data_IF_077486829982
#
_entry.id   IF_077486829982
#
_cell.length_a   1.000
_cell.length_b   1.000
_cell.length_c   1.000
_cell.angle_alpha   90.00
_cell.angle_beta   90.00
_cell.angle_gamma   90.00
#
_symmetry.space_group_name_H-M   'P 1'
#
loop_
_entity.id
_entity.type
_entity.pdbx_description
1 polymer ?
#
# COMPACT_ATOMS: atom_id res chain seq x y z
N UNK A 1 -14.78 -11.81 -27.95
CA UNK A 1 -14.31 -12.85 -26.92
C UNK A 1 -12.86 -13.33 -26.56
N UNK A 2 -12.04 -12.95 -25.61
CA UNK A 2 -11.27 -13.04 -25.33
C UNK A 2 -11.10 -14.12 -24.96
N UNK A 3 -10.07 -15.88 -24.84
CA UNK A 3 -9.87 -17.07 -24.55
C UNK A 3 -8.80 -16.53 -22.93
N UNK A 4 -9.80 -16.71 -22.03
CA UNK A 4 -9.90 -16.28 -20.23
C UNK A 4 -8.73 -17.65 -19.65
N UNK A 5 -8.33 -18.47 -20.73
CA UNK A 5 -8.17 -19.84 -20.19
C UNK A 5 -6.17 -19.76 -19.50
N UNK A 6 -5.63 -18.79 -19.91
CA UNK A 6 -4.27 -18.22 -20.06
C UNK A 6 -3.49 -18.11 -18.57
N UNK A 7 -4.25 -17.09 -17.91
CA UNK A 7 -4.17 -16.70 -16.85
C UNK A 7 -3.61 -17.71 -15.27
N UNK A 8 -4.15 -18.62 -15.67
CA UNK A 8 -4.31 -19.63 -14.40
C UNK A 8 -3.09 -20.87 -14.73
N UNK A 9 -2.33 -21.00 -15.79
CA UNK A 9 -1.34 -22.20 -16.09
C UNK A 9 0.13 -21.91 -15.49
N UNK A 10 0.21 -20.82 -14.62
CA UNK A 10 1.80 -20.51 -14.30
C UNK A 10 2.14 -20.40 -12.66
N UNK A 11 1.27 -20.94 -11.70
CA UNK A 11 1.67 -20.74 -10.55
C UNK A 11 2.03 -22.72 -10.29
N UNK A 12 3.03 -22.56 -10.94
CA UNK A 12 4.08 -23.62 -10.22
C UNK A 12 4.54 -23.36 -8.81
N UNK A 13 3.67 -24.25 -7.91
CA UNK A 13 4.45 -24.12 -6.65
C UNK A 13 5.91 -24.74 -5.63
N UNK A 14 6.92 -24.02 -6.85
CA UNK A 14 8.34 -24.89 -6.24
C UNK A 14 8.96 -23.34 -5.81
N UNK A 15 8.23 -22.53 -5.03
CA UNK A 15 8.74 -21.91 -4.37
C UNK A 15 9.45 -22.28 -3.08
N UNK A 16 10.83 -22.46 -2.58
CA UNK A 16 11.34 -22.59 -1.51
C UNK A 16 11.00 -21.93 0.04
N UNK A 17 10.11 -21.00 -0.05
CA UNK A 17 9.88 -20.22 0.87
C UNK A 17 8.01 -19.89 1.26
N UNK A 18 7.39 -21.02 0.75
CA UNK A 18 6.48 -21.58 0.40
C UNK A 18 6.23 -22.15 1.95
N UNK A 19 5.18 -21.87 2.93
CA UNK A 19 4.46 -22.09 4.04
C UNK A 19 3.27 -23.40 3.59
N UNK A 20 3.72 -24.96 2.89
CA UNK A 20 2.63 -25.20 2.51
C UNK A 20 1.01 -26.41 3.83
N UNK A 21 2.64 -26.36 4.94
CA UNK A 21 1.72 -27.01 5.76
C UNK A 21 0.42 -26.09 6.27
N UNK A 22 0.98 -24.94 6.69
CA UNK A 22 0.45 -23.20 7.29
C UNK A 22 -0.88 -23.45 6.25
N UNK A 23 -0.60 -23.45 4.95
CA UNK A 23 -1.75 -23.21 3.74
C UNK A 23 -2.92 -23.90 3.90
N UNK A 24 -2.23 -25.33 3.84
CA UNK A 24 -3.36 -26.86 4.15
C UNK A 24 -4.04 -27.22 5.43
N UNK A 25 -3.73 -26.48 6.59
CA UNK A 25 -4.27 -26.37 7.87
C UNK A 25 -5.87 -25.01 7.82
N UNK A 26 -4.94 -23.79 7.03
CA UNK A 26 -5.88 -22.74 6.92
C UNK A 26 -7.16 -23.47 6.12
N UNK A 27 -7.21 -23.82 4.47
CA UNK A 27 -8.00 -24.01 3.97
C UNK A 27 -8.63 -25.55 4.82
N UNK A 28 -8.48 -25.91 5.49
CA UNK A 28 -9.26 -27.17 6.09
C UNK A 28 -9.70 -26.52 7.20
N UNK A 29 -9.51 -25.42 7.97
CA UNK A 29 -10.21 -24.95 9.44
C UNK A 29 -10.98 -24.17 8.85
N UNK A 30 -10.78 -23.52 7.59
CA UNK A 30 -12.14 -22.53 7.31
C UNK A 30 -13.49 -23.51 6.29
N UNK A 31 -13.04 -24.18 5.49
CA UNK A 31 -13.60 -25.17 4.09
C UNK A 31 -13.93 -26.32 4.68
N UNK A 32 -13.23 -26.81 5.53
CA UNK A 32 -13.35 -28.24 5.78
C UNK A 32 -14.31 -28.95 6.58
N UNK A 33 -15.02 -27.74 7.67
CA UNK A 33 -16.17 -28.03 8.26
C UNK A 33 -17.31 -27.67 7.80
N UNK A 34 -17.29 -26.81 6.93
CA UNK A 34 -19.11 -25.83 6.24
C UNK A 34 -18.90 -26.70 4.44
N UNK A 35 -19.62 -27.39 4.51
CA UNK A 35 -20.63 -27.77 3.20
C UNK A 35 -20.57 -27.11 1.97
N UNK A 36 -19.89 -25.84 1.61
CA UNK A 36 -20.17 -25.68 0.19
C UNK A 36 -19.15 -25.91 -0.37
N UNK A 37 -17.67 -25.95 -0.12
CA UNK A 37 -16.95 -26.61 -0.79
C UNK A 37 -16.06 -27.90 -0.60
N UNK A 38 -16.30 -28.81 -1.42
CA UNK A 38 -15.79 -30.63 -1.12
C UNK A 38 -14.76 -30.29 -1.81
N UNK A 39 -13.34 -31.28 -0.96
CA UNK A 39 -12.72 -31.00 -0.97
C UNK A 39 -12.16 -32.44 -1.71
N UNK A 40 -11.56 -32.74 -2.62
CA UNK A 40 -11.85 -33.84 -2.99
C UNK A 40 -11.85 -35.39 -2.70
N UNK A 41 -11.80 -36.66 -2.66
CA UNK A 41 -12.32 -37.44 -1.80
C UNK A 41 -10.58 -38.24 -1.33
N UNK A 42 -9.56 -38.49 -2.03
CA UNK A 42 -8.49 -38.46 -1.75
C UNK A 42 -7.68 -37.41 -1.15
N UNK A 43 -8.01 -36.17 -0.55
CA UNK A 43 -7.32 -34.76 -0.34
C UNK A 43 -6.45 -35.42 1.03
N UNK A 44 -7.00 -35.98 1.94
CA UNK A 44 -6.54 -36.13 3.04
C UNK A 44 -5.37 -37.50 3.18
N UNK A 45 -5.22 -38.35 1.75
CA UNK A 45 -4.58 -39.32 1.96
C UNK A 45 -3.16 -38.53 0.96
N UNK A 46 -3.48 -37.44 0.19
CA UNK A 46 -1.92 -37.05 0.00
C UNK A 46 -0.81 -36.19 0.27
N UNK A 47 0.15 -35.92 0.03
CA UNK A 47 1.32 -35.07 1.04
C UNK A 47 0.40 -34.35 0.62
N UNK A 48 1.63 -33.24 1.76
CA UNK A 48 1.43 -32.02 2.02
C UNK A 48 1.22 -31.35 0.60
N UNK A 49 2.11 -31.45 0.16
CA UNK A 49 2.51 -30.52 -1.07
C UNK A 49 1.46 -30.84 -1.98
N UNK A 50 1.18 -31.99 -2.51
CA UNK A 50 0.13 -32.18 -3.29
C UNK A 50 -1.33 -31.49 -2.86
N UNK A 51 -1.44 -31.75 -1.53
CA UNK A 51 -2.60 -31.18 -1.47
C UNK A 51 -2.77 -28.83 -1.17
N UNK A 52 -1.28 -28.74 -1.08
CA UNK A 52 -1.07 -27.14 -1.76
C UNK A 52 -1.17 -27.11 -2.84
N UNK A 53 -0.66 -27.50 -3.46
CA UNK A 53 -0.57 -28.02 -5.25
C UNK A 53 -2.15 -27.79 -5.72
N UNK A 54 -3.00 -28.63 -4.62
CA UNK A 54 -4.28 -28.97 -5.39
C UNK A 54 -5.24 -27.58 -5.32
N UNK A 55 -4.91 -26.88 -3.39
CA UNK A 55 -5.71 -25.85 -3.25
C UNK A 55 -5.17 -24.52 -3.97
N UNK A 56 -4.09 -24.71 -4.61
CA UNK A 56 -3.53 -23.24 -5.32
C UNK A 56 -4.94 -22.85 -6.47
N UNK A 57 -4.52 -24.49 -7.34
CA UNK A 57 -5.12 -24.78 -8.76
C UNK A 57 -6.57 -24.67 -8.48
N UNK A 58 -7.30 -24.64 -7.18
CA UNK A 58 -8.58 -24.58 -7.27
C UNK A 58 -9.10 -23.50 -6.48
N UNK A 59 -7.92 -22.48 -5.61
CA UNK A 59 -8.63 -21.20 -5.24
C UNK A 59 -9.87 -20.76 -5.42
N UNK A 60 -10.20 -20.72 -6.73
CA UNK A 60 -11.43 -19.68 -7.64
C UNK A 60 -12.57 -20.91 -7.08
N UNK A 61 -13.24 -22.20 -6.67
CA UNK A 61 -13.83 -22.58 -5.82
C UNK A 61 -14.13 -22.19 -4.86
N UNK A 62 -12.91 -22.46 -4.02
CA UNK A 62 -13.36 -21.56 -2.17
C UNK A 62 -13.56 -19.64 -2.14
N UNK A 63 -13.20 -19.35 -2.82
CA UNK A 63 -13.74 -17.66 -3.31
C UNK A 63 -14.32 -17.40 -5.32
N UNK A 64 -15.46 -17.84 -4.85
CA UNK A 64 -15.97 -17.73 -6.05
C UNK A 64 -16.65 -16.58 -6.75
N UNK A 65 -16.31 -15.30 -5.65
CA UNK A 65 -16.47 -14.08 -5.78
C UNK A 65 -15.38 -13.35 -6.38
N UNK A 66 -14.08 -13.90 -5.91
CA UNK A 66 -12.52 -13.29 -5.92
C UNK A 66 -12.05 -12.78 -7.63
N UNK A 67 -12.21 -11.85 -7.91
CA UNK A 67 -11.22 -11.44 -8.84
C UNK A 67 -10.09 -12.52 -9.51
N UNK A 68 -10.35 -13.46 -10.38
CA UNK A 68 -9.08 -14.14 -10.80
C UNK A 68 -7.16 -13.11 -10.93
N UNK A 69 -7.63 -12.13 -10.99
CA UNK A 69 -6.21 -10.99 -11.21
C UNK A 69 -5.96 -11.14 -9.50
N UNK A 70 -6.53 -11.65 -8.29
CA UNK A 70 -6.40 -11.39 -7.13
C UNK A 70 -6.12 -12.98 -6.40
N UNK A 71 -6.58 -13.88 -6.89
CA UNK A 71 -6.69 -15.25 -6.53
C UNK A 71 -4.96 -15.27 -5.91
N UNK A 72 -3.82 -15.19 -6.72
CA UNK A 72 -2.68 -15.26 -6.06
C UNK A 72 -1.99 -14.53 -5.14
N UNK A 73 -2.96 -13.62 -4.43
CA UNK A 73 -2.51 -12.99 -3.12
C UNK A 73 -2.71 -13.78 -1.78
N UNK A 74 -3.57 -15.24 -1.98
CA UNK A 74 -3.87 -15.86 -1.08
C UNK A 74 -2.74 -16.75 -0.77
N UNK A 75 -1.77 -17.50 -1.96
CA UNK A 75 -1.10 -18.44 -1.91
C UNK A 75 0.18 -17.22 -1.18
N UNK A 76 0.39 -16.02 -1.95
CA UNK A 76 1.37 -15.10 -1.77
C UNK A 76 1.76 -15.17 0.00
N UNK A 77 0.12 -14.95 0.51
CA UNK A 77 0.05 -14.99 2.18
C UNK A 77 1.29 -15.69 2.88
N UNK A 78 1.41 -16.94 2.33
CA UNK A 78 1.99 -18.02 2.97
C UNK A 78 3.91 -18.02 2.19
N UNK A 79 3.74 -17.11 1.20
CA UNK A 79 5.08 -17.54 1.14
C UNK A 79 6.37 -15.98 1.40
N UNK A 80 7.70 -16.70 2.09
CA UNK A 80 8.21 -15.39 2.82
C UNK A 80 8.59 -14.36 1.94
N UNK A 81 9.46 -13.71 2.13
CA UNK A 81 10.02 -12.83 1.12
C UNK A 81 11.42 -13.81 1.00
N UNK A 82 12.08 -13.32 -0.23
CA UNK A 82 13.68 -13.84 0.00
C UNK A 82 14.60 -13.05 0.44
N UNK A 83 14.85 -12.93 1.52
CA UNK A 83 15.94 -12.08 2.09
C UNK A 83 17.34 -12.19 2.16
N UNK A 84 17.48 -13.21 1.40
CA UNK A 84 19.04 -14.41 0.73
C UNK A 84 19.24 -13.28 -0.53
N UNK A 85 18.87 -12.66 -1.08
CA UNK A 85 18.94 -12.23 -2.66
C UNK A 85 19.82 -10.85 -2.41
N UNK A 86 20.58 -10.91 -2.82
CA UNK A 86 21.98 -9.99 -3.44
C UNK A 86 20.82 -8.82 -4.41
N UNK A 87 21.55 -7.70 -3.91
CA UNK A 87 20.98 -6.70 -4.81
C UNK A 87 21.27 -6.53 -6.03
N UNK A 88 22.98 -6.55 -6.14
CA UNK A 88 24.14 -6.76 -7.16
C UNK A 88 23.72 -7.60 -8.51
N UNK A 89 22.49 -8.92 -8.18
CA UNK A 89 21.64 -9.48 -9.02
C UNK A 89 20.79 -8.70 -9.51
N UNK A 90 20.76 -9.07 -11.45
CA UNK A 90 19.63 -8.19 -11.90
C UNK A 90 18.74 -9.70 -12.10
N UNK A 91 17.32 -9.50 -12.15
CA UNK A 91 16.68 -10.00 -12.80
C UNK A 91 16.78 -10.21 -14.54
N UNK A 92 16.78 -11.60 -14.70
CA UNK A 92 16.97 -11.88 -15.95
C UNK A 92 16.26 -11.16 -16.95
N UNK A 93 14.49 -11.04 -16.62
CA UNK A 93 13.72 -10.23 -17.23
C UNK A 93 13.77 -8.20 -17.24
N UNK A 94 14.55 -7.93 -16.19
CA UNK A 94 14.77 -6.41 -16.53
C UNK A 94 15.81 -5.56 -17.46
N UNK A 95 14.20 -4.74 -18.08
CA UNK A 95 14.89 -3.97 -19.13
C UNK A 95 15.26 -2.42 -18.62
N UNK A 96 16.40 -2.49 -19.28
CA UNK A 96 17.08 -1.36 -19.04
C UNK A 96 16.77 0.34 -18.95
N UNK A 97 16.35 0.21 -20.48
CA UNK A 97 15.36 1.60 -21.12
C UNK A 97 14.01 1.44 -20.71
N UNK A 98 13.09 0.61 -20.18
CA UNK A 98 11.91 0.60 -19.22
C UNK A 98 12.25 1.53 -18.22
N UNK A 99 13.27 1.09 -17.36
CA UNK A 99 13.61 1.47 -15.84
C UNK A 99 14.10 2.91 -16.35
N UNK A 100 14.53 3.48 -17.22
CA UNK A 100 15.44 4.66 -17.05
C UNK A 100 14.24 5.27 -17.82
N UNK A 101 13.22 5.22 -18.41
CA UNK A 101 11.81 5.93 -19.25
C UNK A 101 10.88 6.06 -17.96
N UNK A 102 10.81 5.06 -16.79
CA UNK A 102 10.37 5.22 -15.67
C UNK A 102 10.70 5.86 -14.37
N UNK A 103 11.88 6.74 -14.90
CA UNK A 103 12.76 7.37 -13.88
C UNK A 103 12.47 8.55 -14.12
N UNK A 104 11.91 8.89 -15.71
CA UNK A 104 12.36 9.97 -16.41
C UNK A 104 10.38 10.56 -15.72
N UNK A 105 9.75 9.65 -16.05
CA UNK A 105 8.18 9.68 -16.03
C UNK A 105 8.31 10.32 -14.96
N UNK A 106 8.81 9.63 -13.41
CA UNK A 106 8.78 10.17 -12.23
C UNK A 106 9.11 11.47 -11.69
N UNK A 107 10.98 11.84 -12.97
CA UNK A 107 11.22 12.79 -12.10
C UNK A 107 10.24 14.63 -13.26
N UNK A 108 9.73 13.59 -14.04
CA UNK A 108 8.79 14.93 -14.44
C UNK A 108 7.52 14.80 -14.23
N UNK A 109 7.07 13.96 -13.08
CA UNK A 109 5.69 13.99 -12.21
C UNK A 109 5.77 14.06 -10.72
N UNK A 110 7.13 14.95 -10.65
CA UNK A 110 7.54 14.49 -9.03
C UNK A 110 6.49 14.44 -8.11
N UNK A 111 5.53 16.20 -7.63
CA UNK A 111 4.95 16.24 -7.04
C UNK A 111 3.37 15.01 -7.18
N UNK A 112 3.32 15.20 -8.33
CA UNK A 112 2.08 14.15 -8.61
C UNK A 112 2.30 12.39 -7.42
N UNK A 113 3.57 12.13 -8.06
CA UNK A 113 4.04 10.95 -7.63
C UNK A 113 4.24 10.92 -5.79
N UNK A 114 4.80 12.00 -5.82
CA UNK A 114 4.48 12.41 -4.43
C UNK A 114 3.28 12.30 -3.80
N UNK A 115 2.43 13.32 -3.97
CA UNK A 115 0.76 13.18 -3.66
C UNK A 115 0.18 12.08 -3.81
N UNK A 116 0.63 10.90 -4.58
CA UNK A 116 -0.16 9.72 -4.86
C UNK A 116 0.28 8.73 -4.02
N UNK A 117 1.54 8.97 -3.51
CA UNK A 117 1.87 7.96 -2.40
C UNK A 117 1.13 8.07 -0.64
N UNK A 118 0.78 9.49 -0.74
CA UNK A 118 -0.24 9.46 0.46
C UNK A 118 -1.49 8.77 0.11
N UNK A 119 -1.92 9.59 -0.85
CA UNK A 119 -3.31 8.85 -0.84
C UNK A 119 -3.86 7.48 -1.49
N UNK A 120 -2.37 6.43 -1.73
CA UNK A 120 -2.06 4.92 -1.68
C UNK A 120 -1.77 4.91 -0.25
N UNK A 121 -1.05 5.47 0.18
CA UNK A 121 -1.09 4.56 1.94
C UNK A 121 -1.91 4.82 2.55
N UNK A 122 -3.52 5.91 2.44
CA UNK A 122 -4.75 5.65 2.93
C UNK A 122 -5.15 4.60 2.66
N UNK A 123 -5.54 4.55 1.15
CA UNK A 123 -5.92 3.47 0.99
C UNK A 123 -5.62 1.79 1.61
N UNK A 124 -4.26 1.35 1.37
CA UNK A 124 -3.62 -0.01 1.95
C UNK A 124 -3.64 -0.09 3.68
N UNK A 125 -4.08 1.16 4.24
CA UNK A 125 -4.09 0.70 5.88
C UNK A 125 -5.41 0.37 5.83
N UNK A 126 -6.11 0.64 4.82
CA UNK A 126 -7.55 0.33 5.36
C UNK A 126 -7.91 -1.55 5.40
N UNK A 127 -6.45 -2.20 4.78
CA UNK A 127 -6.33 -3.75 5.57
C UNK A 127 -5.57 -3.27 6.89
N UNK A 128 -6.38 -3.86 7.96
CA UNK A 128 -5.41 -3.78 9.26
C UNK A 128 -4.57 -4.49 9.25
N UNK A 129 -4.40 -5.59 8.82
CA UNK A 129 -2.57 -6.23 8.62
C UNK A 129 -1.51 -5.37 7.95
N UNK A 130 -1.77 -4.62 6.88
CA UNK A 130 -0.99 -3.76 6.86
C UNK A 130 -1.09 -2.64 7.79
N UNK A 131 -1.88 -2.47 8.52
CA UNK A 131 -1.73 -0.96 9.72
C UNK A 131 -0.89 -1.60 10.35
N UNK A 132 -0.98 -2.66 11.43
CA UNK A 132 -1.06 -3.15 12.28
C UNK A 132 1.15 -2.82 12.74
N UNK A 133 1.69 -3.35 11.84
CA UNK A 133 3.03 -3.47 11.36
C UNK A 133 3.08 -1.78 11.31
N UNK A 134 2.62 -0.98 11.19
CA UNK A 134 2.99 0.76 11.12
C UNK A 134 3.11 0.72 12.62
N UNK A 135 1.48 0.61 13.47
CA UNK A 135 1.63 1.27 14.61
C UNK A 135 2.07 0.39 15.43
N UNK A 136 2.79 -1.05 15.28
CA UNK A 136 3.86 -1.14 16.26
C UNK A 136 5.52 -0.98 15.92
N UNK A 137 5.27 -0.08 14.75
CA UNK A 137 6.89 0.71 14.39
C UNK A 137 6.76 1.49 15.37
N UNK A 138 5.72 2.04 16.19
CA UNK A 138 5.96 3.75 17.13
C UNK A 138 6.64 4.75 16.71
N UNK A 139 6.44 4.71 15.28
CA UNK A 139 7.34 6.42 14.43
C UNK A 139 5.90 6.78 14.09
N UNK A 140 5.00 6.62 14.01
CA UNK A 140 3.63 7.04 13.37
C UNK A 140 2.53 7.72 13.94
N UNK A 141 2.13 7.66 15.47
CA UNK A 141 1.44 7.65 16.20
C UNK A 141 1.06 9.28 16.95
N UNK A 142 1.95 10.33 16.02
CA UNK A 142 2.00 11.20 16.99
C UNK A 142 2.42 12.37 15.70
N UNK A 143 1.59 13.47 14.90
CA UNK A 143 2.15 14.00 14.23
C UNK A 143 3.52 14.38 13.60
N UNK A 144 4.32 14.87 15.00
CA UNK A 144 6.14 14.92 14.92
C UNK A 144 6.26 13.13 14.41
N UNK A 145 6.15 12.49 15.29
CA UNK A 145 6.89 10.85 14.97
C UNK A 145 6.53 10.62 13.26
N UNK A 146 5.30 10.79 12.85
CA UNK A 146 5.03 11.04 11.49
C UNK A 146 5.10 11.56 10.52
N UNK A 147 5.61 12.80 11.21
CA UNK A 147 6.72 14.09 9.97
C UNK A 147 7.91 13.25 9.90
N UNK A 148 8.73 12.97 11.01
CA UNK A 148 10.24 12.19 10.94
C UNK A 148 9.93 10.93 9.65
N UNK A 149 9.28 10.16 10.25
CA UNK A 149 8.71 8.49 9.46
C UNK A 149 8.64 8.98 7.93
N UNK A 150 8.08 9.82 7.95
CA UNK A 150 7.33 9.89 6.13
C UNK A 150 8.33 10.76 5.61
N UNK A 151 9.02 12.29 5.82
CA UNK A 151 10.45 12.76 4.86
C UNK A 151 10.99 11.89 4.54
N UNK A 152 11.39 10.72 5.41
CA UNK A 152 12.95 9.86 5.58
C UNK A 152 12.02 8.79 4.44
N UNK A 153 11.16 8.44 4.37
CA UNK A 153 10.57 7.34 3.49
C UNK A 153 10.19 7.49 2.22
N UNK A 154 9.84 9.02 2.39
CA UNK A 154 9.73 9.57 0.63
C UNK A 154 10.87 9.93 -0.12
N UNK A 155 11.83 10.11 0.63
CA UNK A 155 13.24 10.56 0.42
C UNK A 155 14.13 9.61 0.06
N UNK A 156 13.83 8.16 1.09
CA UNK A 156 14.07 6.54 0.20
C UNK A 156 14.01 6.59 -0.75
N UNK A 157 12.51 6.38 -1.18
CA UNK A 157 11.54 6.20 -2.09
C UNK A 157 12.24 6.78 -3.62
N UNK A 158 12.56 7.91 -3.23
CA UNK A 158 12.82 8.74 -4.05
C UNK A 158 14.61 9.02 -4.74
N UNK A 159 15.24 8.20 -3.56
CA UNK A 159 16.46 8.15 -4.41
C UNK A 159 16.52 6.53 -5.00
N UNK A 160 15.77 5.70 -5.13
CA UNK A 160 15.19 5.05 -6.05
C UNK A 160 15.30 5.32 -7.21
N UNK A 161 14.10 6.17 -7.45
CA UNK A 161 13.87 6.58 -8.47
C UNK A 161 14.54 7.58 -9.20
N UNK A 162 15.69 7.84 -8.50
CA UNK A 162 17.12 8.69 -9.42
C UNK A 162 18.15 8.00 -9.32
N UNK A 163 18.73 6.55 -8.82
CA UNK A 163 19.51 5.43 -8.88
C UNK A 163 19.17 4.57 -9.15
N UNK A 164 19.88 3.60 -8.71
CA UNK A 164 20.39 2.29 -9.46
C UNK A 164 20.78 1.53 -8.09
N UNK A 165 19.47 1.08 -7.43
CA UNK A 165 19.42 -0.18 -6.23
C UNK A 165 20.93 -1.29 -6.26
N UNK A 166 21.36 -1.77 -7.36
CA UNK A 166 22.06 -2.69 -7.86
C UNK A 166 23.28 -2.19 -7.71
N UNK A 167 23.42 -0.90 -7.56
CA UNK A 167 24.89 -0.69 -8.16
C UNK A 167 25.41 0.16 -6.67
N UNK A 168 26.45 -0.89 -5.66
CA UNK A 168 26.96 -0.48 -4.63
C UNK A 168 27.30 0.82 -4.80
N UNK A 169 27.55 1.31 -3.43
CA UNK A 169 28.05 2.83 -2.98
C UNK A 169 26.99 3.89 -3.73
N UNK A 170 25.68 3.58 -3.98
CA UNK A 170 24.41 4.27 -4.54
C UNK A 170 24.63 4.79 -3.75
N UNK A 171 23.39 6.32 -3.26
CA UNK A 171 22.32 6.68 -2.30
C UNK A 171 21.39 5.69 -2.34
N UNK A 172 21.07 4.87 -3.52
CA UNK A 172 19.50 3.88 -3.90
C UNK A 172 19.95 2.45 -3.35
N UNK A 173 21.04 2.45 -3.55
CA UNK A 173 21.61 0.76 -2.88
C UNK A 173 21.58 0.48 -1.35
N UNK A 174 22.18 1.51 -0.71
CA UNK A 174 21.86 1.90 0.91
C UNK A 174 20.63 2.10 1.71
N UNK A 175 19.66 2.90 0.53
CA UNK A 175 18.40 3.47 1.33
C UNK A 175 17.59 1.71 0.90
N UNK A 176 18.06 1.51 -0.09
CA UNK A 176 17.19 -0.24 -0.91
C UNK A 176 17.56 -1.30 0.76
N UNK A 177 18.65 -1.19 0.99
CA UNK A 177 19.55 -1.60 2.25
C UNK A 177 18.55 -1.65 3.67
N UNK A 178 18.25 -0.39 3.68
CA UNK A 178 17.85 0.29 5.08
C UNK A 178 16.48 -0.52 5.15
N UNK A 179 15.74 -0.31 3.83
CA UNK A 179 14.45 -0.62 3.69
C UNK A 179 14.35 -1.97 4.25
N UNK A 180 15.18 -3.25 3.43
CA UNK A 180 15.06 -4.40 4.07
C UNK A 180 15.37 -4.95 5.13
N UNK A 181 16.16 -4.01 5.78
CA UNK A 181 16.54 -4.13 7.24
C UNK A 181 15.51 -4.01 8.15
N UNK A 182 14.86 -2.77 7.84
CA UNK A 182 13.26 -2.40 8.67
C UNK A 182 12.33 -3.30 8.70
N UNK A 183 12.06 -3.74 7.09
CA UNK A 183 11.22 -4.87 7.34
C UNK A 183 11.45 -6.23 7.50
N UNK A 184 12.25 -6.35 7.77
CA UNK A 184 13.41 -7.83 8.35
C UNK A 184 13.00 -7.62 9.64
N UNK A 185 13.38 -6.73 10.54
CA UNK A 185 13.46 -6.14 11.68
C UNK A 185 11.56 -6.24 12.29
N UNK A 186 11.10 -5.33 11.44
CA UNK A 186 9.73 -5.33 12.04
C UNK A 186 8.76 -6.97 11.26
N UNK A 187 9.35 -7.75 10.60
CA UNK A 187 8.77 -9.67 10.57
C UNK A 187 9.29 -9.85 11.67
N UNK A 188 10.20 -10.12 12.32
CA UNK A 188 10.90 -10.65 13.88
C UNK A 188 10.09 -10.88 14.38
N UNK A 189 9.61 -8.87 14.59
CA UNK A 189 8.80 -8.60 15.98
C UNK A 189 7.02 -8.86 15.75
N UNK A 190 6.67 -9.25 14.27
CA UNK A 190 5.32 -9.46 14.43
C UNK A 190 5.23 -11.24 14.30
N UNK A 191 6.31 -11.84 14.14
CA UNK A 191 6.28 -13.46 14.32
C UNK A 191 6.40 -13.60 15.81
N UNK A 192 6.95 -12.74 16.60
CA UNK A 192 7.17 -13.31 18.17
C UNK A 192 5.99 -13.15 18.77
N UNK A 193 5.21 -12.43 18.36
CA UNK A 193 3.65 -11.85 19.06
C UNK A 193 2.96 -12.68 18.35
N UNK A 194 2.00 -13.50 19.36
CA UNK A 194 0.54 -13.76 19.47
C UNK A 194 -0.78 -12.67 18.62
N UNK A 195 -1.66 -12.92 18.29
CA UNK A 195 -2.94 -12.07 17.73
C UNK A 195 -3.44 -11.36 18.78
N UNK A 196 -3.39 -11.83 19.89
CA UNK A 196 -3.73 -10.74 21.07
C UNK A 196 -3.03 -9.69 21.77
N UNK A 197 -1.64 -10.13 21.33
CA UNK A 197 -0.70 -9.05 21.83
C UNK A 197 -0.54 -8.27 20.75
N UNK A 198 -0.59 -8.65 19.55
CA UNK A 198 -0.58 -7.93 18.39
C UNK A 198 -1.60 -6.74 18.40
N UNK A 199 -2.80 -6.84 18.51
CA UNK A 199 -4.32 -6.31 18.70
C UNK A 199 -4.28 -5.33 19.97
N UNK A 200 -3.73 -5.75 21.23
CA UNK A 200 -3.93 -5.05 22.17
C UNK A 200 -2.51 -3.96 22.06
N UNK A 201 -1.03 -3.91 21.73
CA UNK A 201 -0.45 -3.09 21.45
C UNK A 201 -0.59 -2.23 19.93
N UNK A 202 -2.05 -2.60 19.50
CA UNK A 202 -2.23 -1.61 18.19
C UNK A 202 -3.49 -0.75 18.73
N UNK A 203 -4.11 -1.32 19.21
CA UNK A 203 -5.63 -0.35 20.29
C UNK A 203 -5.13 0.82 20.79
N UNK A 204 -5.32 1.79 20.47
CA UNK A 204 -5.09 3.50 21.12
C UNK A 204 -6.11 3.59 22.11
N UNK A 205 -6.02 3.74 23.29
CA UNK A 205 -7.18 4.37 24.26
C UNK A 205 -7.47 5.77 23.98
N UNK A 206 -6.95 6.50 23.45
CA UNK A 206 -8.00 7.71 23.17
C UNK A 206 -6.84 7.87 21.33
N UNK A 207 -7.28 7.71 20.73
CA UNK A 207 -7.36 7.65 19.36
C UNK A 207 -7.53 9.50 18.66
N UNK A 208 -6.78 9.98 18.00
CA UNK A 208 -7.15 11.04 17.56
C UNK A 208 -8.31 11.06 16.10
N UNK A 209 -9.75 10.51 16.36
CA UNK A 209 -10.80 10.22 15.23
C UNK A 209 -11.90 11.14 15.64
N UNK A 210 -11.77 11.74 14.95
CA UNK A 210 -12.95 12.70 14.89
C UNK A 210 -14.03 12.47 13.66
N UNK A 211 -13.54 12.50 12.73
CA UNK A 211 -14.31 12.40 11.50
C UNK A 211 -15.04 10.83 11.03
N UNK A 212 -14.23 10.12 12.21
CA UNK A 212 -14.97 8.67 11.60
C UNK A 212 -16.10 8.22 11.26
N UNK A 213 -17.16 8.53 11.91
CA UNK A 213 -18.38 8.30 12.10
C UNK A 213 -19.30 8.84 10.64
N UNK A 214 -19.00 9.99 10.48
CA UNK A 214 -19.17 10.97 9.25
C UNK A 214 -18.76 9.91 7.95
N UNK A 215 -17.39 9.81 7.71
CA UNK A 215 -16.65 8.84 7.15
C UNK A 215 -17.31 7.07 6.84
N UNK A 216 -17.89 6.72 7.86
CA UNK A 216 -18.70 5.65 7.74
C UNK A 216 -19.43 5.59 7.09
N UNK A 217 -20.59 7.00 7.60
CA UNK A 217 -22.24 7.23 6.67
C UNK A 217 -21.65 7.75 5.48
N UNK A 218 -20.87 8.21 4.68
CA UNK A 218 -20.61 8.06 3.06
C UNK A 218 -20.34 6.44 2.71
N UNK A 219 -19.45 6.11 2.94
CA UNK A 219 -19.16 4.77 2.76
C UNK A 219 -20.26 4.02 2.60
N UNK A 220 -20.58 3.75 4.10
CA UNK A 220 -21.70 3.34 3.75
C UNK A 220 -22.96 2.95 2.92
N UNK A 221 -23.38 4.26 2.11
CA UNK A 221 -24.10 4.43 0.99
C UNK A 221 -23.30 4.61 -0.62
N UNK A 222 -22.46 4.39 -0.37
CA UNK A 222 -21.47 3.97 -2.57
C UNK A 222 -21.31 2.49 -2.33
N UNK A 223 -21.18 1.55 -1.92
CA UNK A 223 -21.19 0.60 -1.45
C UNK A 223 -22.02 -0.91 -2.01
N UNK A 224 -21.84 -1.80 -2.86
CA UNK A 224 -22.96 -2.64 -3.16
C UNK A 224 -22.50 -3.47 -2.04
N UNK A 225 -23.92 -4.60 -1.69
CA UNK A 225 -23.64 -6.19 -0.61
C UNK A 225 -22.47 -6.49 -1.17
N UNK A 226 -21.79 -7.29 -0.23
CA UNK A 226 -20.35 -7.80 -0.30
C UNK A 226 -20.98 -9.44 -0.45
N UNK A 227 -20.58 -9.96 -1.56
CA UNK A 227 -20.71 -11.67 -1.88
C UNK A 227 -19.85 -12.35 -1.02
N UNK A 228 -20.03 -13.64 -0.98
CA UNK A 228 -19.29 -15.10 -0.28
C UNK A 228 -18.22 -14.85 -1.11
N UNK A 229 -17.00 -15.13 -0.27
CA UNK A 229 -15.63 -15.11 -1.16
C UNK A 229 -15.15 -14.48 -2.11
N UNK A 230 -15.91 -12.86 -1.81
CA UNK A 230 -15.02 -11.82 -2.52
C UNK A 230 -14.17 -11.65 -2.60
N UNK A 231 -13.84 -10.98 -0.88
CA UNK A 231 -12.50 -10.80 -0.40
C UNK A 231 -11.96 -12.15 0.75
N UNK A 232 -10.86 -11.90 0.91
CA UNK A 232 -10.05 -13.08 1.93
C UNK A 232 -10.42 -12.74 3.06
N UNK A 233 -11.28 -11.54 3.77
CA UNK A 233 -10.98 -11.67 5.19
C UNK A 233 -11.62 -12.83 6.37
N UNK A 234 -11.87 -14.13 5.80
CA UNK A 234 -12.53 -15.16 5.97
C UNK A 234 -11.40 -16.08 6.74
N UNK A 235 -10.09 -15.38 5.81
CA UNK A 235 -8.86 -16.34 6.23
C UNK A 235 -8.26 -15.21 7.97
N UNK A 236 -8.75 -14.07 7.93
CA UNK A 236 -8.39 -13.49 9.36
C UNK A 236 -9.12 -14.15 10.50
N UNK A 237 -10.19 -14.87 10.18
CA UNK A 237 -10.87 -15.70 11.27
C UNK A 237 -9.98 -16.79 11.90
N UNK A 238 -9.02 -17.50 11.23
CA UNK A 238 -8.54 -19.11 11.24
C UNK A 238 -7.09 -18.43 11.95
N UNK A 239 -7.18 -19.81 13.01
CA UNK A 239 -5.55 -19.61 13.99
C UNK A 239 -4.67 -19.86 13.27
N UNK A 240 -4.63 -20.49 12.01
CA UNK A 240 -3.80 -20.60 10.86
C UNK A 240 -3.62 -19.35 9.87
N UNK A 241 -3.88 -18.06 10.52
CA UNK A 241 -3.76 -17.36 9.27
C UNK A 241 -2.00 -16.72 9.38
N UNK A 242 -1.84 -16.46 7.97
CA UNK A 242 -0.31 -16.04 8.02
C UNK A 242 0.39 -14.83 9.35
N UNK A 243 1.81 -14.94 9.71
CA UNK A 243 2.22 -13.99 10.52
C UNK A 243 3.42 -13.39 9.93
N UNK A 244 3.81 -12.11 9.63
CA UNK A 244 4.80 -11.25 9.76
C UNK A 244 4.63 -10.48 8.04
N UNK A 245 5.36 -9.98 7.96
CA UNK A 245 5.77 -9.16 6.54
C UNK A 245 6.56 -10.53 5.63
N UNK A 246 5.03 -11.14 4.96
CA UNK A 246 5.35 -11.71 3.55
C UNK A 246 4.68 -11.11 2.07
N UNK A 247 4.94 -11.94 0.93
CA UNK A 247 4.82 -11.96 -0.50
C UNK A 247 3.19 -11.23 -0.68
N UNK A 248 2.39 -11.31 0.04
CA UNK A 248 1.16 -10.87 -0.43
C UNK A 248 1.24 -9.19 0.63
N UNK A 249 1.59 -9.27 1.47
CA UNK A 249 2.06 -7.97 2.21
C UNK A 249 2.22 -6.42 1.00
N UNK A 250 3.41 -7.80 0.78
CA UNK A 250 4.59 -6.66 -0.49
C UNK A 250 3.36 -6.17 -1.89
N UNK A 251 2.95 -6.95 -1.94
CA UNK A 251 2.46 -7.07 -3.34
C UNK A 251 0.94 -6.02 -2.91
N UNK A 252 0.34 -5.84 -2.05
CA UNK A 252 -0.62 -5.38 -1.64
C UNK A 252 -0.28 -3.51 -1.05
N UNK A 253 1.57 -3.47 -0.58
CA UNK A 253 1.80 -2.26 -0.94
C UNK A 253 2.44 -1.87 -2.03
N UNK A 254 2.70 -2.51 -3.26
CA UNK A 254 3.24 -2.39 -4.16
C UNK A 254 2.13 -1.51 -5.20
N UNK A 255 0.95 -2.22 -4.86
CA UNK A 255 -0.35 -1.80 -5.54
C UNK A 255 -0.02 -0.35 -4.80
N UNK A 256 -0.60 -0.12 -3.94
CA UNK A 256 -0.84 0.94 -3.25
C UNK A 256 0.09 2.49 -4.23
N UNK A 257 1.09 2.04 -4.67
CA UNK A 257 2.26 2.85 -5.16
C UNK A 257 1.96 3.03 -6.68
N UNK A 258 1.37 2.36 -7.24
CA UNK A 258 0.87 2.32 -8.65
C UNK A 258 -0.42 2.81 -8.78
N UNK A 259 -1.53 2.75 -8.04
CA UNK A 259 -3.25 2.47 -8.11
C UNK A 259 -3.09 4.21 -8.99
N UNK A 260 -2.81 5.28 -7.95
CA UNK A 260 -3.13 6.67 -8.52
C UNK A 260 -2.83 6.57 -10.11
N UNK A 261 -1.24 6.90 -10.62
CA UNK A 261 -1.19 7.03 -11.58
C UNK A 261 -1.57 6.16 -12.87
N UNK A 262 -2.10 5.42 -12.19
CA UNK A 262 -2.58 3.87 -13.07
C UNK A 262 -3.98 4.28 -13.41
N UNK A 263 -4.35 4.12 -12.71
CA UNK A 263 -6.11 4.45 -12.79
C UNK A 263 -7.03 5.93 -13.05
N UNK A 264 -6.40 6.66 -12.72
CA UNK A 264 -6.98 8.09 -12.32
C UNK A 264 -5.43 8.87 -12.59
N UNK A 265 -4.73 9.08 -13.21
CA UNK A 265 -3.03 9.88 -13.27
C UNK A 265 -4.00 11.59 -13.54
N UNK A 266 -5.07 11.81 -13.74
CA UNK A 266 -5.43 13.25 -13.98
C UNK A 266 -5.55 13.67 -12.63
N UNK A 267 -6.50 12.64 -11.99
CA UNK A 267 -6.71 13.19 -10.12
C UNK A 267 -5.67 13.99 -9.59
N UNK A 268 -4.26 13.60 -9.65
CA UNK A 268 -3.60 14.25 -8.87
C UNK A 268 -2.56 15.08 -10.38
N UNK A 269 -2.90 15.72 -11.21
CA UNK A 269 -2.07 16.44 -11.76
C UNK A 269 -1.10 15.71 -13.50
N UNK A 270 -1.18 14.24 -13.36
CA UNK A 270 -0.78 14.03 -14.37
C UNK A 270 -1.54 14.08 -15.44
N UNK A 271 -1.20 14.75 -16.65
CA UNK A 271 -2.22 14.82 -18.14
C UNK A 271 -1.40 14.30 -18.99
N UNK A 272 -0.12 14.02 -19.34
CA UNK A 272 0.32 13.91 -19.91
C UNK A 272 1.04 12.33 -20.01
N UNK A 273 0.75 11.44 -19.24
CA UNK A 273 0.93 9.68 -19.42
C UNK A 273 0.73 9.06 -20.71
N UNK A 274 1.82 8.64 -21.64
CA UNK A 274 1.41 7.29 -22.15
C UNK A 274 1.66 6.18 -21.70
N UNK A 275 0.61 5.39 -22.29
CA UNK A 275 0.92 3.89 -22.19
C UNK A 275 2.40 3.15 -21.57
N UNK A 276 2.98 3.73 -22.94
CA UNK A 276 4.67 3.38 -22.48
C UNK A 276 5.10 3.43 -21.32
N UNK A 277 5.20 5.17 -20.97
CA UNK A 277 5.26 5.76 -19.44
C UNK A 277 4.90 5.38 -18.58
N UNK A 278 3.26 4.62 -18.28
CA UNK A 278 2.90 3.66 -17.13
C UNK A 278 3.44 2.91 -17.30
N UNK A 279 3.77 2.16 -18.31
CA UNK A 279 4.29 0.58 -18.20
C UNK A 279 5.63 0.63 -18.14
N UNK A 280 6.62 1.70 -18.30
CA UNK A 280 8.07 2.06 -17.31
C UNK A 280 7.94 2.20 -16.11
N UNK A 281 6.97 3.03 -15.27
CA UNK A 281 6.65 3.40 -14.32
C UNK A 281 6.47 1.99 -13.59
N UNK A 282 6.02 1.27 -13.78
CA UNK A 282 5.61 -0.49 -13.48
C UNK A 282 6.63 -1.29 -13.31
N UNK A 283 7.22 -0.94 -14.20
CA UNK A 283 8.52 -2.21 -14.52
C UNK A 283 9.39 -1.45 -13.63
N UNK A 284 9.52 -0.11 -12.95
CA UNK A 284 10.47 0.02 -12.13
C UNK A 284 9.77 -0.01 -11.15
N UNK A 285 8.74 -0.10 -10.63
CA UNK A 285 8.40 -1.06 -9.08
C UNK A 285 8.13 -2.64 -8.79
N UNK A 286 8.18 -3.00 -10.30
CA UNK A 286 8.26 -4.61 -10.73
C UNK A 286 9.60 -4.46 -9.76
N UNK A 287 11.13 -4.03 -10.33
CA UNK A 287 12.07 -4.21 -10.59
C UNK A 287 12.20 -3.99 -8.77
N UNK A 288 11.99 -2.79 -8.01
CA UNK A 288 11.78 -2.60 -6.40
C UNK A 288 11.43 -3.82 -5.50
N UNK A 289 10.27 -4.38 -6.39
CA UNK A 289 9.45 -5.36 -5.66
C UNK A 289 10.88 -6.81 -5.45
N UNK A 290 11.60 -6.77 -6.76
CA UNK A 290 12.46 -7.77 -6.90
C UNK A 290 13.82 -7.58 -5.53
N UNK A 291 13.78 -6.01 -5.75
CA UNK A 291 15.15 -5.84 -4.84
C UNK A 291 14.75 -5.85 -3.33
N UNK A 292 13.33 -6.02 -3.56
CA UNK A 292 13.11 -6.16 -1.54
C UNK A 292 12.78 -7.17 -1.58
N UNK A 293 13.04 -8.54 -2.09
CA UNK A 293 13.21 -9.70 -1.59
C UNK A 293 12.05 -10.51 -2.42
N UNK A 294 10.97 -10.14 -3.11
CA UNK A 294 9.42 -10.64 -3.16
C UNK A 294 9.40 -11.41 -4.58
N UNK A 295 8.88 -12.74 -4.53
CA UNK A 295 8.87 -13.51 -5.86
C UNK A 295 8.01 -12.83 -6.86
N UNK A 296 9.06 -13.07 -8.36
CA UNK A 296 8.21 -12.79 -9.31
C UNK A 296 6.71 -12.54 -9.51
N UNK A 297 6.59 -14.27 -9.07
CA UNK A 297 5.43 -14.67 -9.57
C UNK A 297 3.97 -13.88 -8.21
N UNK A 298 4.25 -13.00 -7.56
CA UNK A 298 3.64 -12.63 -6.12
C UNK A 298 3.70 -10.91 -6.66
N UNK A 299 5.09 -10.57 -7.62
CA UNK A 299 5.22 -8.83 -7.46
C UNK A 299 3.54 -8.17 -8.18
N UNK A 300 3.21 -7.75 -7.88
CA UNK A 300 1.98 -6.88 -8.31
C UNK A 300 2.24 -6.19 -9.82
N UNK A 301 3.42 -5.68 -9.94
CA UNK A 301 4.04 -5.32 -11.51
C UNK A 301 3.84 -6.34 -12.70
N UNK A 302 3.62 -7.38 -12.28
CA UNK A 302 4.22 -8.61 -13.18
C UNK A 302 2.95 -8.34 -14.57
N UNK A 303 3.32 -9.01 -15.13
CA UNK A 303 2.50 -9.28 -16.53
C UNK A 303 2.42 -7.94 -17.36
N UNK A 304 1.36 -7.79 -18.25
CA UNK A 304 1.18 -6.53 -19.19
C UNK A 304 0.48 -5.27 -18.52
N UNK A 305 0.72 -4.09 -19.39
CA UNK A 305 0.35 -2.98 -17.95
C UNK A 305 -1.02 -3.41 -18.12
N UNK A 306 -1.88 -4.12 -19.07
CA UNK A 306 -3.26 -3.87 -18.97
C UNK A 306 -3.84 -5.04 -18.09
N UNK A 307 -2.68 -6.33 -17.50
CA UNK A 307 -3.00 -6.91 -16.53
C UNK A 307 -2.89 -6.55 -15.85
N UNK A 308 -2.28 -5.44 -15.10
CA UNK A 308 -1.66 -4.80 -13.94
C UNK A 308 -2.81 -3.76 -13.82
N UNK A 309 -3.55 -2.71 -14.88
CA UNK A 309 -4.38 -1.60 -14.53
C UNK A 309 -5.46 -3.04 -14.22
N UNK A 310 -5.89 -3.73 -14.79
CA UNK A 310 -7.35 -5.08 -14.22
C UNK A 310 -6.91 -5.37 -12.41
N UNK A 311 -5.73 -5.79 -11.99
CA UNK A 311 -5.61 -6.57 -10.91
C UNK A 311 -5.72 -5.16 -9.97
N UNK A 312 -4.67 -4.01 -10.50
CA UNK A 312 -5.68 -2.87 -10.08
C UNK A 312 -7.22 -2.48 -9.47
N UNK A 313 -7.88 -2.68 -10.55
CA UNK A 313 -9.38 -2.27 -10.41
C UNK A 313 -9.76 -2.97 -9.52
N UNK A 314 -9.65 -4.28 -9.82
CA UNK A 314 -10.08 -5.42 -9.02
C UNK A 314 -10.16 -5.36 -7.35
N UNK A 315 -8.14 -4.84 -7.01
CA UNK A 315 -8.33 -4.91 -5.74
C UNK A 315 -8.69 -3.96 -5.08
N UNK A 316 -8.98 -2.47 -5.81
CA UNK A 316 -9.55 -1.34 -5.18
C UNK A 316 -11.19 -1.67 -5.61
N UNK A 317 -11.87 -1.94 -6.58
CA UNK A 317 -13.37 -2.36 -6.61
C UNK A 317 -13.72 -3.25 -5.75
N UNK A 318 -13.10 -4.58 -5.40
CA UNK A 318 -13.72 -5.83 -4.75
C UNK A 318 -12.96 -5.83 -3.22
N UNK A 319 -11.88 -5.18 -3.01
CA UNK A 319 -11.01 -5.39 -1.80
C UNK A 319 -11.58 -3.70 -1.03
N UNK A 320 -10.37 -3.07 -1.80
CA UNK A 320 -10.41 -1.77 -0.96
C UNK A 320 -11.41 -0.83 -0.31
N UNK A 321 -12.45 -0.75 -1.18
CA UNK A 321 -13.76 0.11 -0.99
C UNK A 321 -14.86 -0.63 0.09
N UNK A 322 -14.42 -1.77 -0.12
CA UNK A 322 -15.57 -2.41 0.47
C UNK A 322 -14.70 -2.08 2.53
N UNK A 323 -13.23 -2.16 2.57
CA UNK A 323 -12.63 -2.49 3.53
C UNK A 323 -13.15 -0.80 4.48
N UNK A 324 -13.50 0.37 2.97
CA UNK A 324 -13.61 1.58 4.10
C UNK A 324 -15.35 1.93 4.96
N UNK A 325 -15.94 0.46 4.73
CA UNK A 325 -17.24 0.40 5.61
C UNK A 325 -16.80 -0.16 7.32
N UNK A 326 -15.60 -0.31 6.87
CA UNK A 326 -14.98 -1.00 8.52
C UNK A 326 -13.97 -0.29 8.82
N UNK A 327 -13.80 0.47 8.31
CA UNK A 327 -12.64 2.01 9.09
C UNK A 327 -12.49 1.89 10.48
N UNK A 328 -11.38 1.31 11.58
CA UNK A 328 -11.18 1.73 12.41
C UNK A 328 -10.47 2.99 12.93
N UNK A 329 -10.84 3.72 14.34
CA UNK A 329 -10.29 4.36 14.71
C UNK A 329 -8.68 4.79 14.86
N UNK A 330 -8.10 3.66 15.04
CA UNK A 330 -6.51 3.54 14.50
C UNK A 330 -6.26 4.00 13.20
N UNK A 331 -7.26 3.87 12.29
CA UNK A 331 -6.70 3.96 10.59
C UNK A 331 -6.73 5.75 10.51
N UNK A 332 -7.95 6.20 11.09
CA UNK A 332 -7.97 7.74 11.25
C UNK A 332 -6.90 8.31 12.23
N UNK A 333 -6.38 7.60 13.58
CA UNK A 333 -5.22 8.40 13.90
C UNK A 333 -3.98 8.50 13.45
N UNK A 334 -4.17 7.64 12.38
CA UNK A 334 -2.89 7.21 11.67
C UNK A 334 -2.78 8.35 10.23
N UNK A 335 -3.39 8.07 10.17
CA UNK A 335 -3.83 8.98 8.42
C UNK A 335 -3.75 10.34 9.15
N UNK A 336 -4.59 10.48 10.05
CA UNK A 336 -4.76 12.02 10.48
C UNK A 336 -2.87 12.43 10.76
N UNK A 337 -2.51 11.51 11.35
CA UNK A 337 -1.18 11.60 12.27
C UNK A 337 -0.28 11.91 10.68
N UNK A 338 -0.56 11.34 9.52
CA UNK A 338 0.53 11.30 8.40
C UNK A 338 0.24 12.57 7.80
N UNK A 339 -1.10 12.89 7.34
CA UNK A 339 -1.63 14.44 6.73
C UNK A 339 -0.84 15.39 7.53
N UNK A 340 -1.46 15.53 8.63
CA UNK A 340 -1.29 16.53 9.57
C UNK A 340 0.38 17.07 9.55
N UNK A 341 1.41 15.94 9.44
CA UNK A 341 2.46 15.86 9.61
C UNK A 341 3.45 16.64 8.07
N UNK A 342 2.54 16.71 7.15
CA UNK A 342 2.89 17.77 5.97
C UNK A 342 2.44 19.14 5.70
N UNK A 343 1.82 19.57 6.94
CA UNK A 343 1.61 20.84 7.28
C UNK A 343 2.77 21.33 8.02
N UNK A 344 4.15 20.77 8.51
CA UNK A 344 5.07 21.00 8.99
C UNK A 344 6.69 20.60 7.74
N UNK A 345 5.97 20.74 6.78
CA UNK A 345 7.48 21.13 5.34
C UNK A 345 6.88 22.71 5.22
N UNK A 346 7.96 23.18 4.67
CA UNK A 346 8.23 24.54 4.04
C UNK A 346 7.32 24.62 3.17
N UNK A 347 6.66 26.02 2.61
CA UNK A 347 5.89 26.27 1.43
C UNK A 347 4.58 26.44 1.78
N UNK A 348 3.71 26.13 2.89
CA UNK A 348 2.70 26.62 3.18
C UNK A 348 2.03 25.85 2.08
N UNK A 349 2.36 24.59 1.57
CA UNK A 349 0.82 23.91 0.91
C UNK A 349 0.08 23.33 2.09
N UNK A 350 -0.71 23.72 3.28
CA UNK A 350 -1.44 23.83 3.93
C UNK A 350 -2.36 22.75 3.54
N UNK A 351 -2.61 21.73 3.93
CA UNK A 351 -3.80 20.24 3.45
C UNK A 351 -4.24 19.75 4.39
N UNK A 352 -5.51 20.53 5.03
CA UNK A 352 -6.00 19.51 6.06
C UNK A 352 -6.38 17.94 5.91
N UNK A 353 -6.53 17.07 7.06
CA UNK A 353 -7.09 15.82 6.56
C UNK A 353 -8.59 15.56 5.92
N UNK A 354 -9.60 16.64 5.74
CA UNK A 354 -10.85 16.83 5.78
C UNK A 354 -10.11 16.53 3.86
N UNK A 355 -9.93 17.49 3.51
CA UNK A 355 -9.72 17.95 2.69
C UNK A 355 -8.43 16.88 1.69
N UNK A 356 -7.98 15.96 2.02
CA UNK A 356 -6.97 15.28 1.76
C UNK A 356 -7.89 13.90 1.14
N UNK A 357 -8.93 13.65 2.20
CA UNK A 357 -9.47 12.58 2.28
C UNK A 357 -10.67 12.39 1.15
N UNK A 358 -11.20 13.90 1.13
CA UNK A 358 -11.79 13.70 -0.26
C UNK A 358 -11.65 13.58 -1.65
N UNK A 359 -10.36 14.23 -1.52
CA UNK A 359 -9.39 14.59 -2.80
C UNK A 359 -9.18 13.05 -3.06
N UNK A 360 -8.58 11.86 -2.28
CA UNK A 360 -8.43 10.65 -2.57
C UNK A 360 -9.64 9.90 -2.57
N UNK A 361 -10.76 10.48 -1.89
CA UNK A 361 -12.33 9.22 -2.43
C UNK A 361 -12.60 10.22 -4.16
N UNK A 362 -12.25 10.87 -4.18
CA UNK A 362 -12.34 11.64 -5.15
C UNK A 362 -12.07 10.83 -6.45
N UNK A 363 -10.43 10.27 -5.98
CA UNK A 363 -9.45 9.53 -7.64
C UNK A 363 -10.30 8.08 -7.29
N UNK A 364 -11.29 7.27 -6.27
CA UNK A 364 -11.96 6.20 -6.50
C UNK A 364 -13.21 6.27 -7.06
N UNK A 365 -13.50 7.90 -7.53
CA UNK A 365 -14.97 8.17 -7.80
C UNK A 365 -16.02 7.89 -6.79
N UNK A 366 -15.65 7.82 -5.63
CA UNK A 366 -16.49 8.19 -4.26
C UNK A 366 -17.10 9.67 -4.17
N UNK A 367 -18.69 9.43 -4.10
CA UNK A 367 -19.70 10.24 -3.67
C UNK A 367 -19.48 10.71 -2.38
N UNK A 368 -18.49 11.52 -1.48
CA UNK A 368 -18.49 11.72 -0.25
C UNK A 368 -19.55 13.00 0.07
N UNK A 369 -21.11 12.58 0.10
CA UNK A 369 -21.66 14.29 0.47
C UNK A 369 -22.12 15.04 1.79
N UNK A 370 -21.31 13.90 2.72
CA UNK A 370 -21.55 14.19 4.16
C UNK A 370 -19.94 14.74 4.62
N UNK A 371 -19.48 14.05 4.48
CA UNK A 371 -17.65 14.71 4.07
C UNK A 371 -17.60 16.02 3.53
N UNK A 372 -17.78 16.39 2.01
CA UNK A 372 -17.67 17.72 1.55
C UNK A 372 -19.06 18.81 2.31
N UNK A 373 -20.12 18.38 2.76
CA UNK A 373 -20.84 19.48 3.57
C UNK A 373 -19.75 19.60 5.09
N UNK A 374 -19.33 18.89 5.69
CA UNK A 374 -18.63 19.18 6.59
C UNK A 374 -17.27 20.25 6.54
N UNK A 375 -17.25 20.81 5.60
CA UNK A 375 -15.71 21.46 5.38
C UNK A 375 -16.15 23.07 5.84
N UNK A 376 -15.40 23.21 6.83
CA UNK A 376 -15.55 25.17 7.10
C UNK A 376 -15.11 25.69 5.45
N UNK A 377 -15.44 26.92 5.84
CA UNK A 377 -15.16 27.82 4.45
C UNK A 377 -13.44 28.07 4.09
N UNK A 378 -12.66 27.89 4.98
CA UNK A 378 -11.15 27.19 4.79
C UNK A 378 -10.96 26.45 3.98
N UNK A 379 -11.57 25.34 4.52
CA UNK A 379 -10.92 23.69 3.69
C UNK A 379 -11.97 23.63 2.53
N UNK A 380 -12.66 24.50 2.47
CA UNK A 380 -13.60 24.57 0.89
C UNK A 380 -12.65 25.00 0.16
N UNK A 381 -12.25 26.24 0.25
CA UNK A 381 -11.43 26.94 -0.48
C UNK A 381 -9.81 26.06 -0.74
N UNK A 382 -9.80 26.02 -0.25
CA UNK A 382 -8.21 24.66 -0.10
C UNK A 382 -8.41 23.54 -0.83
N UNK A 383 -9.74 22.95 -0.45
CA UNK A 383 -10.16 21.73 -1.59
C UNK A 383 -10.20 22.29 -3.29
N UNK A 384 -10.93 23.14 -3.84
CA UNK A 384 -11.13 24.20 -4.82
C UNK A 384 -9.67 24.42 -5.44
N UNK A 385 -8.85 25.00 -4.67
CA UNK A 385 -7.21 25.34 -4.88
C UNK A 385 -6.50 23.93 -5.45
N UNK A 386 -6.58 23.09 -4.65
CA UNK A 386 -5.93 21.93 -5.05
C UNK A 386 -6.11 21.03 -6.42
N UNK A 387 -7.75 20.80 -6.09
CA UNK A 387 -8.43 20.70 -7.96
C UNK A 387 -7.85 21.23 -8.59
N UNK A 388 -7.97 22.70 -8.81
CA UNK A 388 -7.36 23.77 -9.95
C UNK A 388 -5.87 23.58 -9.97
N UNK A 389 -5.14 23.28 -9.22
CA UNK A 389 -3.73 23.26 -8.67
C UNK A 389 -3.30 22.26 -9.73
N UNK A 390 -3.69 20.86 -9.27
CA UNK A 390 -3.84 19.52 -9.99
C UNK A 390 -4.39 19.48 -11.63
N UNK A 391 -5.62 20.33 -11.60
CA UNK A 391 -5.33 20.79 -13.30
C UNK A 391 -4.20 21.38 -13.78
N UNK A 392 -3.70 22.70 -13.12
CA UNK A 392 -2.77 23.19 -13.49
C UNK A 392 -1.42 22.62 -13.91
N UNK A 393 -1.48 21.95 -13.45
CA UNK A 393 0.16 20.57 -14.03
C UNK A 393 -0.57 20.15 -15.54
N UNK A 394 -1.08 20.64 -16.45
CA UNK A 394 -1.46 20.53 -17.58
C UNK A 394 -0.05 21.47 -18.92
N UNK A 395 -0.49 22.39 -17.73
CA UNK A 395 0.50 23.38 -17.63
C UNK A 395 2.42 23.16 -17.50
N UNK A 396 3.10 22.79 -18.43
CA UNK A 396 4.94 22.00 -18.00
C UNK A 396 5.17 23.38 -17.43
N UNK A 397 4.94 24.69 -17.78
CA UNK A 397 5.96 25.54 -16.53
C UNK A 397 5.20 25.57 -15.46
N UNK A 398 3.81 25.25 -15.07
CA UNK A 398 3.31 25.80 -13.84
C UNK A 398 3.83 24.46 -13.14
N UNK A 399 4.18 23.06 -13.69
CA UNK A 399 3.88 21.48 -12.90
C UNK A 399 5.92 21.42 -13.09
N UNK A 400 6.30 22.34 -13.65
CA UNK A 400 8.27 22.03 -13.30
C UNK A 400 8.30 23.21 -12.06
N UNK A 401 7.75 24.68 -12.11
CA UNK A 401 8.08 24.86 -11.07
C UNK A 401 7.16 24.66 -9.84
N UNK A 402 6.49 24.03 -10.09
CA UNK A 402 5.69 23.12 -8.55
C UNK A 402 6.82 21.82 -8.28
N UNK A 403 7.16 21.33 -9.23
CA UNK A 403 8.04 20.55 -8.91
C UNK A 403 9.40 20.58 -8.36
N UNK A 404 9.69 21.79 -8.61
CA UNK A 404 11.02 22.38 -8.37
C UNK A 404 10.43 22.38 -6.88
N UNK A 405 9.77 23.53 -6.38
CA UNK A 405 9.05 23.61 -5.27
C UNK A 405 9.28 22.89 -4.55
N UNK A 406 8.78 22.03 -4.22
CA UNK A 406 8.22 19.99 -3.70
C UNK A 406 9.57 19.64 -3.40
N UNK A 407 10.67 19.43 -4.31
CA UNK A 407 11.99 19.08 -4.30
C UNK A 407 12.75 19.94 -3.28
N UNK A 408 12.54 21.13 -3.66
CA UNK A 408 13.69 21.85 -2.17
C UNK A 408 12.90 21.70 -0.95
N UNK A 409 11.69 21.91 -0.74
CA UNK A 409 10.89 21.58 0.20
C UNK A 409 10.59 20.47 1.09
N UNK A 410 10.76 19.11 0.53
CA UNK A 410 11.61 18.26 0.84
C UNK A 410 12.57 17.91 1.37
N UNK A 411 13.60 18.58 0.22
CA UNK A 411 15.23 18.61 1.13
C UNK A 411 15.40 19.46 2.25
N UNK A 412 14.58 20.32 2.04
CA UNK A 412 15.06 21.47 3.55
C UNK A 412 14.17 20.74 4.66
N UNK A 413 12.71 19.85 4.53
CA UNK A 413 12.25 19.36 5.72
C UNK A 413 12.98 17.83 6.38
N UNK A 414 13.71 17.54 5.20
CA UNK A 414 14.87 16.38 5.75
C UNK A 414 16.22 16.86 6.37
N UNK A 415 16.25 18.26 6.28
CA UNK A 415 17.29 18.67 6.94
C UNK A 415 17.26 19.67 8.17
N UNK A 416 15.97 19.65 8.50
CA UNK A 416 15.48 20.66 10.09
C UNK A 416 16.85 20.64 10.96
N UNK A 417 16.92 21.97 11.58
CA UNK A 417 17.86 21.94 12.39
C UNK A 417 17.11 21.22 13.80
N UNK A 418 17.77 21.00 15.09
CA UNK A 418 17.28 20.41 16.56
C UNK A 418 16.09 21.78 16.69
N UNK A 419 16.36 22.43 16.85
CA UNK A 419 15.53 23.75 17.08
C UNK A 419 14.43 23.66 16.56
N UNK A 420 14.52 23.79 15.55
CA UNK A 420 13.17 23.47 14.18
C UNK A 420 12.51 22.41 14.32
N UNK A 421 12.94 20.98 14.87
CA UNK A 421 12.30 19.76 15.39
C UNK A 421 11.66 20.24 16.56
N UNK A 422 12.16 20.48 17.55
CA UNK A 422 11.58 21.18 18.65
C UNK A 422 10.34 21.89 18.62
N UNK A 423 10.27 22.91 17.83
CA UNK A 423 9.44 24.02 17.89
C UNK A 423 8.24 22.92 17.10
N UNK A 424 8.41 22.04 16.30
CA UNK A 424 7.71 20.87 15.52
C UNK A 424 6.81 19.88 16.34
N UNK A 425 7.83 19.73 17.97
CA UNK A 425 7.60 18.41 18.34
C UNK A 425 6.41 19.41 19.56
N UNK A 426 6.69 20.73 19.74
CA UNK A 426 5.93 21.13 20.67
C UNK A 426 4.54 21.59 20.02
N UNK A 427 4.64 21.95 18.61
CA UNK A 427 3.17 21.86 18.05
C UNK A 427 2.66 21.06 17.85
N UNK A 428 3.25 19.61 17.73
CA UNK A 428 2.57 18.00 17.74
C UNK A 428 2.33 18.13 19.28
N UNK A 429 2.61 18.20 20.16
CA UNK A 429 2.05 17.76 21.51
C UNK A 429 0.67 18.62 22.07
N UNK A 430 0.86 19.88 21.56
CA UNK A 430 -0.58 20.44 21.47
C UNK A 430 -1.97 20.23 21.05
N UNK A 431 -1.67 18.76 19.81
CA UNK A 431 -2.98 18.45 19.41
C UNK A 431 -3.20 16.84 19.44
N UNK A 432 -1.94 16.39 19.64
CA UNK A 432 -1.72 14.87 20.29
C UNK A 432 -0.83 14.92 21.30
N UNK A 433 -0.79 14.50 22.80
CA UNK A 433 -0.01 14.64 23.60
C UNK A 433 1.13 13.18 23.35
N UNK A 434 2.59 13.32 23.65
CA UNK A 434 3.23 11.87 23.43
C UNK A 434 2.78 11.07 24.33
N UNK A 435 2.22 9.61 24.30
CA UNK A 435 2.45 8.27 24.63
C UNK A 435 3.48 7.59 23.47
N UNK A 436 3.69 6.50 24.48
CA UNK A 436 4.86 5.37 23.84
C UNK A 436 3.48 4.08 23.78
N UNK A 437 3.41 3.38 22.72
CA UNK A 437 2.82 2.23 22.59
C UNK A 437 3.93 1.47 23.05
N UNK A 438 3.25 0.68 24.55
CA UNK A 438 4.09 -0.37 25.17
C UNK A 438 3.25 -1.21 24.65
N UNK A 439 4.17 -2.28 24.48
CA UNK A 439 4.22 -3.93 24.59
C UNK A 439 4.38 -5.08 25.03
#
# INVERSE_FOLDING_TARGET
>A
MINTNNIQRDIKSSSKNLDEDGLVKLFKNIFGVNSQNEFSNNFNVWTVKKQCDWIIKNIAEFFPNMPQSLQSIIPAAFCQLNNDRTLKKLPEWMDMDKYRRGQIFVQKNYTAIAISKIIGIMYIYTFQEELKPIILGAYSHTPYLAFQRYVLTIKRIFSWYSGDPWIKGTKAYTDMQVARGKHLTMRKKVCQMDHEQITAACTFANPWCLDRELLLKDFAAVSSPEKFGQRHTIINKSPYKPKGINNADFSLTQSCFVVVPLLYPQSVGIHDATDEDLEAFCHMWKCYGYFLGMEDEYNFCRGSLEEIKQRVNDLYQYWVIPNFKELTPEWEHIIRCLVESMNYWPGKFYMPFKVIVLLATDTLNLNMPNLYASFNYTEWILYKFHKFLFYAFKFSTIKDIINSMTRKSMNKAANYSAEKLEEIHEKSKKTVPDFSITY
#
